data_IF_341509136839
#
_entry.id   IF_341509136839
#
_cell.length_a   1.000
_cell.length_b   1.000
_cell.length_c   1.000
_cell.angle_alpha   90.00
_cell.angle_beta   90.00
_cell.angle_gamma   90.00
#
_symmetry.space_group_name_H-M   'P 1'
#
loop_
_entity.id
_entity.type
_entity.pdbx_description
1 polymer ?
#
# COMPACT_ATOMS: atom_id res chain seq x y z
N UNK A 1 4.89 -3.80 -9.90
CA UNK A 1 5.75 -3.25 -9.53
C UNK A 1 5.47 -2.41 -7.67
N UNK A 2 4.35 -1.94 -7.36
CA UNK A 2 4.63 -2.19 -6.32
C UNK A 2 4.25 -3.83 -5.35
N UNK A 3 2.95 -4.31 -6.04
CA UNK A 3 3.67 -6.32 -5.91
C UNK A 3 4.61 -6.74 -5.59
N UNK A 4 5.51 -6.20 -6.20
CA UNK A 4 6.89 -7.27 -6.58
C UNK A 4 7.86 -6.75 -5.97
N UNK A 5 7.69 -4.82 -5.03
CA UNK A 5 8.82 -4.89 -3.87
C UNK A 5 8.00 -5.61 -2.30
N UNK A 6 6.63 -5.35 -2.12
CA UNK A 6 5.92 -6.46 -1.39
C UNK A 6 6.57 -7.70 -1.25
N UNK A 7 6.51 -8.69 -2.33
CA UNK A 7 7.41 -9.86 -2.01
C UNK A 7 8.62 -10.14 -2.13
N UNK A 8 9.75 -9.00 -2.78
CA UNK A 8 10.99 -9.19 -1.89
C UNK A 8 10.92 -8.46 -0.77
N UNK A 9 10.10 -8.34 -0.13
CA UNK A 9 10.13 -7.57 1.61
C UNK A 9 10.16 -9.15 2.27
N UNK A 10 9.26 -9.70 1.78
CA UNK A 10 9.06 -11.14 1.92
C UNK A 10 10.33 -12.44 1.55
N UNK A 11 11.00 -11.95 1.23
CA UNK A 11 12.26 -12.66 0.89
C UNK A 11 13.33 -12.51 1.59
N UNK A 12 13.32 -10.73 2.42
CA UNK A 12 14.01 -10.49 3.02
C UNK A 12 14.27 -11.58 4.39
N UNK A 13 15.69 -12.54 4.39
CA UNK A 13 16.49 -12.88 5.04
C UNK A 13 16.94 -12.95 6.18
N UNK A 14 17.38 -11.62 6.10
CA UNK A 14 17.50 -10.98 7.53
C UNK A 14 17.13 -10.42 8.29
N UNK A 15 17.06 -10.12 9.59
CA UNK A 15 16.20 -10.16 10.66
C UNK A 15 16.15 -7.69 10.39
N UNK A 16 14.82 -8.26 11.04
CA UNK A 16 14.36 -6.80 10.54
C UNK A 16 14.64 -5.69 11.43
N UNK A 17 15.54 -4.55 10.18
CA UNK A 17 15.91 -3.52 11.17
C UNK A 17 15.25 -2.42 12.28
N UNK A 18 15.17 -2.37 13.62
CA UNK A 18 14.95 -1.01 14.35
C UNK A 18 15.10 -0.05 13.97
N UNK A 19 14.18 0.83 13.25
CA UNK A 19 14.30 2.42 12.97
C UNK A 19 13.59 3.38 14.31
N UNK A 20 14.29 4.48 13.87
CA UNK A 20 13.45 5.86 14.33
C UNK A 20 12.86 6.70 13.52
N UNK A 21 11.64 7.19 13.64
CA UNK A 21 10.93 7.38 12.43
C UNK A 21 10.29 8.61 12.91
N UNK A 22 10.54 10.09 12.44
CA UNK A 22 9.87 11.05 13.29
C UNK A 22 8.99 11.71 11.58
N UNK A 23 7.55 12.11 12.10
CA UNK A 23 7.12 12.41 11.20
C UNK A 23 5.55 13.72 11.66
N UNK A 24 5.78 14.94 11.01
CA UNK A 24 4.90 16.07 11.15
C UNK A 24 3.95 16.15 10.18
N UNK A 25 2.63 16.36 10.45
CA UNK A 25 1.66 16.78 9.15
C UNK A 25 1.46 18.27 9.90
N UNK A 26 1.98 19.11 10.66
CA UNK A 26 1.97 20.31 11.48
C UNK A 26 2.72 20.86 11.41
N UNK A 27 3.61 22.26 10.67
CA UNK A 27 4.43 22.74 10.87
C UNK A 27 5.29 23.82 11.66
N UNK A 28 3.98 23.67 12.97
CA UNK A 28 4.62 24.25 13.93
C UNK A 28 4.93 23.36 15.18
N UNK A 29 5.22 21.97 15.11
CA UNK A 29 5.29 20.78 15.95
C UNK A 29 6.56 20.49 15.62
N UNK A 30 6.88 19.72 16.33
CA UNK A 30 8.45 18.97 16.42
C UNK A 30 8.46 17.77 15.87
N UNK A 31 9.02 17.24 15.25
CA UNK A 31 8.02 15.43 14.91
C UNK A 31 8.53 15.00 15.89
N UNK A 32 7.83 14.29 16.74
CA UNK A 32 8.31 13.11 17.65
C UNK A 32 8.43 11.87 17.50
N UNK A 33 9.94 11.48 17.57
CA UNK A 33 10.44 10.28 17.19
C UNK A 33 9.73 9.28 17.64
N UNK A 34 9.25 7.84 16.50
CA UNK A 34 8.57 6.69 17.32
C UNK A 34 9.34 5.91 17.08
N UNK A 35 9.18 4.15 17.58
CA UNK A 35 10.00 3.40 17.13
C UNK A 35 9.24 2.54 15.87
N UNK A 36 10.01 2.21 15.24
CA UNK A 36 9.65 1.54 14.17
C UNK A 36 10.50 0.20 13.69
N UNK A 37 10.15 -0.48 12.13
CA UNK A 37 11.35 -1.33 11.82
C UNK A 37 11.15 -1.00 10.40
N UNK A 38 12.45 -1.50 9.40
CA UNK A 38 12.00 -1.31 7.91
C UNK A 38 11.20 -1.89 7.79
N UNK A 39 10.54 -3.54 7.63
CA UNK A 39 9.51 -3.63 7.46
C UNK A 39 8.27 -3.39 7.21
N UNK A 40 8.12 -2.35 9.18
CA UNK A 40 6.98 -1.87 8.89
C UNK A 40 7.19 -0.13 8.08
N UNK A 41 7.63 0.06 7.34
CA UNK A 41 7.83 1.56 6.69
C UNK A 41 8.09 1.16 5.51
N UNK A 42 8.23 -0.25 4.86
CA UNK A 42 8.10 -0.59 3.64
C UNK A 42 6.59 -0.62 3.15
N UNK A 43 6.26 -1.44 4.54
CA UNK A 43 4.39 -2.02 4.41
C UNK A 43 4.19 -0.70 4.77
N UNK A 44 4.25 0.31 5.20
CA UNK A 44 3.96 1.87 5.01
C UNK A 44 3.38 2.42 3.58
N UNK A 45 4.45 2.40 3.10
CA UNK A 45 5.19 3.09 1.85
C UNK A 45 4.23 2.51 0.99
N UNK A 46 4.19 0.90 0.77
CA UNK A 46 2.96 0.36 -0.42
C UNK A 46 1.93 0.53 -0.47
N UNK A 47 1.75 0.74 1.13
CA UNK A 47 0.60 0.78 1.30
C UNK A 47 -0.21 2.70 1.21
N UNK A 48 0.68 3.45 1.48
CA UNK A 48 0.89 4.79 0.94
C UNK A 48 0.49 5.27 -0.27
N UNK A 49 1.28 4.59 -1.26
CA UNK A 49 1.63 4.29 -2.66
C UNK A 49 -0.18 4.27 -3.34
N UNK A 50 -0.21 3.20 -2.95
CA UNK A 50 -1.26 2.19 -3.21
C UNK A 50 -2.66 3.70 -3.19
N UNK A 51 -2.64 3.88 -1.91
CA UNK A 51 -3.66 4.89 -1.78
C UNK A 51 -3.65 6.23 -2.54
N UNK A 52 -2.56 6.89 -2.53
CA UNK A 52 -2.76 8.22 -3.65
C UNK A 52 -2.78 7.32 -5.35
N UNK A 53 -2.45 6.23 -5.76
CA UNK A 53 -2.89 5.45 -6.96
C UNK A 53 -4.00 5.19 -7.26
N UNK A 54 -4.90 5.17 -6.03
CA UNK A 54 -6.31 4.88 -5.46
C UNK A 54 -7.59 6.24 -5.84
N UNK A 55 -6.57 7.70 -5.15
CA UNK A 55 -6.76 8.99 -5.47
C UNK A 55 -6.87 9.37 -6.90
N UNK A 56 -5.52 8.77 -7.54
CA UNK A 56 -5.57 9.30 -8.86
C UNK A 56 -6.40 9.09 -10.19
N UNK A 57 -6.61 7.42 -9.64
CA UNK A 57 -7.89 6.80 -10.67
C UNK A 57 -8.99 7.27 -10.16
N UNK A 58 -9.53 8.06 -9.62
CA UNK A 58 -11.02 8.53 -9.12
C UNK A 58 -10.79 10.09 -10.02
N UNK A 59 -9.29 10.84 -9.88
CA UNK A 59 -9.66 12.32 -10.27
C UNK A 59 -9.53 11.69 -12.22
N UNK A 60 -8.48 10.81 -12.15
CA UNK A 60 -8.91 10.09 -13.85
C UNK A 60 -10.24 10.32 -14.34
N UNK A 61 -11.26 9.68 -13.52
CA UNK A 61 -12.89 9.05 -13.77
C UNK A 61 -13.56 10.42 -14.18
N UNK A 62 -12.79 11.47 -12.95
CA UNK A 62 -13.99 13.21 -13.00
C UNK A 62 -13.31 13.50 -14.14
N UNK A 63 -12.43 13.36 -14.85
CA UNK A 63 -12.13 13.82 -16.62
C UNK A 63 -12.37 13.21 -17.71
N UNK A 64 -13.44 11.89 -17.21
CA UNK A 64 -13.80 11.27 -18.56
C UNK A 64 -12.38 9.96 -18.97
N UNK A 65 -11.28 9.72 -18.00
CA UNK A 65 -10.09 8.84 -18.60
C UNK A 65 -10.54 7.57 -18.06
N UNK A 66 -10.21 6.67 -18.88
CA UNK A 66 -10.33 5.24 -18.11
C UNK A 66 -8.77 4.99 -17.41
N UNK A 67 -9.09 4.56 -16.07
CA UNK A 67 -7.81 4.16 -15.37
C UNK A 67 -7.98 2.62 -15.28
N UNK A 68 -6.62 2.23 -15.35
CA UNK A 68 -6.26 0.21 -15.28
C UNK A 68 -7.62 -0.40 -14.13
N UNK A 69 -7.68 -1.24 -14.82
CA UNK A 69 -8.80 -1.90 -13.27
C UNK A 69 -7.88 -2.43 -11.95
N UNK A 70 -6.63 -2.47 -12.01
CA UNK A 70 -6.08 -2.94 -11.05
C UNK A 70 -5.21 -1.36 -10.21
N UNK A 71 -5.13 -0.55 -10.86
CA UNK A 71 -4.96 1.20 -10.35
C UNK A 71 -5.26 1.17 -8.95
N UNK A 72 -4.55 1.66 -8.13
CA UNK A 72 -5.10 1.85 -6.73
C UNK A 72 -5.99 0.69 -5.85
N UNK A 73 -5.89 -0.68 -6.31
CA UNK A 73 -6.71 -1.25 -5.98
C UNK A 73 -5.64 -2.01 -4.97
N UNK A 74 -5.71 -2.21 -3.28
CA UNK A 74 -5.37 -2.67 -2.44
C UNK A 74 -5.00 -4.46 -2.04
N UNK A 75 -4.21 -4.95 -1.75
CA UNK A 75 -3.82 -6.23 -2.11
C UNK A 75 -4.74 -7.13 -1.44
N UNK A 76 -5.43 -6.65 -0.15
CA UNK A 76 -6.81 -7.23 0.41
C UNK A 76 -7.37 -7.08 -0.04
N UNK A 77 -8.27 -6.10 -0.96
CA UNK A 77 -9.34 -6.07 -1.89
C UNK A 77 -8.77 -6.96 -3.23
N UNK A 78 -7.83 -6.97 -3.10
CA UNK A 78 -7.74 -8.19 -4.48
C UNK A 78 -7.75 -9.63 -4.41
N UNK A 79 -7.07 -10.22 -2.99
CA UNK A 79 -7.61 -11.33 -2.14
C UNK A 79 -9.10 -11.98 -2.48
N UNK A 80 -9.61 -10.77 -1.72
CA UNK A 80 -11.36 -10.78 -1.18
C UNK A 80 -11.84 -10.80 -2.65
N UNK A 81 -12.19 -10.01 -3.79
CA UNK A 81 -12.27 -10.67 -4.89
C UNK A 81 -12.18 -11.91 -5.99
N UNK A 82 -10.93 -12.11 -5.36
CA UNK A 82 -10.77 -13.91 -5.82
C UNK A 82 -11.39 -14.41 -5.23
N UNK A 83 -11.54 -14.64 -3.95
CA UNK A 83 -12.36 -15.61 -2.76
C UNK A 83 -13.75 -15.78 -3.66
N UNK A 84 -14.43 -14.72 -3.36
CA UNK A 84 -15.37 -14.33 -3.94
C UNK A 84 -15.67 -14.95 -5.30
N UNK A 85 -14.82 -14.58 -6.36
CA UNK A 85 -15.22 -15.24 -7.50
C UNK A 85 -14.96 -16.93 -7.99
N UNK A 86 -14.41 -16.93 -6.90
CA UNK A 86 -14.27 -18.59 -6.33
C UNK A 86 -15.03 -19.13 -6.05
N UNK A 87 -16.55 -18.61 -5.32
CA UNK A 87 -17.25 -19.27 -4.80
C UNK A 87 -18.38 -19.23 -5.69
N UNK A 88 -18.40 -18.16 -6.72
CA UNK A 88 -19.69 -18.75 -7.49
C UNK A 88 -19.48 -19.24 -8.87
N UNK A 89 -18.45 -20.25 -9.04
CA UNK A 89 -18.48 -21.24 -9.80
C UNK A 89 -18.43 -22.69 -9.08
N UNK A 90 -18.88 -23.14 -8.37
CA UNK A 90 -18.59 -23.70 -7.16
C UNK A 90 -20.37 -24.65 -7.21
N UNK A 91 -21.30 -24.23 -7.95
CA UNK A 91 -22.63 -24.52 -8.12
C UNK A 91 -23.13 -24.39 -9.26
#
# INVERSE_FOLDING_TARGET
MLATLGNRLSSLTEPDKTLSVSSSSDDTLDPVPMQSSLRREFSFLCSHATHHLAVIALIMGQFGLVAPPSLGVAASTKKHLQESSASVVAD
#
